data_IF_750164248630
#
_entry.id   IF_750164248630
#
_cell.length_a   1.000
_cell.length_b   1.000
_cell.length_c   1.000
_cell.angle_alpha   90.00
_cell.angle_beta   90.00
_cell.angle_gamma   90.00
#
_symmetry.space_group_name_H-M   'P 1'
#
loop_
_entity.id
_entity.type
_entity.pdbx_description
1 polymer ?
#
# COMPACT_ATOMS: atom_id res chain seq x y z
N UNK A 1 13.14 16.35 13.55
CA UNK A 1 13.45 14.77 13.42
C UNK A 1 13.46 14.07 14.95
N UNK A 2 13.67 14.46 15.71
CA UNK A 2 13.64 13.68 16.88
C UNK A 2 12.21 13.17 17.41
N UNK A 3 10.88 14.55 16.54
CA UNK A 3 9.66 13.23 16.89
C UNK A 3 8.92 12.33 16.12
N UNK A 4 10.06 11.81 15.04
CA UNK A 4 10.16 10.59 14.54
C UNK A 4 10.88 8.98 15.09
N UNK A 5 11.43 10.15 15.57
CA UNK A 5 12.64 8.89 16.25
C UNK A 5 11.92 8.24 17.61
N UNK A 6 10.99 9.03 18.14
CA UNK A 6 10.73 8.84 19.40
C UNK A 6 9.38 8.05 19.26
N UNK A 7 9.07 8.02 17.87
CA UNK A 7 7.53 7.68 17.67
C UNK A 7 7.19 5.89 17.61
N UNK A 8 6.59 5.81 18.55
CA UNK A 8 6.27 4.12 18.62
C UNK A 8 6.04 3.21 17.65
N UNK A 9 5.39 4.00 16.50
CA UNK A 9 4.67 3.42 15.02
C UNK A 9 5.95 2.81 14.34
N UNK A 10 6.66 3.90 14.70
CA UNK A 10 7.93 4.18 13.55
C UNK A 10 9.18 2.53 13.84
N UNK A 11 9.76 2.03 12.90
CA UNK A 11 10.67 1.27 13.39
C UNK A 11 12.02 1.71 12.75
N UNK A 12 12.51 2.86 12.37
CA UNK A 12 13.36 3.48 11.96
C UNK A 12 13.52 4.52 10.87
N UNK A 13 14.54 5.72 11.44
CA UNK A 13 14.51 6.55 10.54
C UNK A 13 16.19 6.83 9.81
N UNK A 14 15.75 7.18 9.05
CA UNK A 14 17.43 6.46 7.97
C UNK A 14 17.42 8.39 7.86
N UNK A 15 18.11 8.96 8.50
CA UNK A 15 18.40 10.59 7.81
C UNK A 15 19.64 10.54 8.00
N UNK A 16 20.79 10.91 7.27
CA UNK A 16 22.40 11.65 7.29
C UNK A 16 22.42 12.11 8.36
N UNK A 17 21.82 13.13 8.36
CA UNK A 17 21.92 14.33 9.75
C UNK A 17 21.52 13.46 11.47
N UNK A 18 21.11 11.61 11.14
CA UNK A 18 21.22 11.52 12.94
C UNK A 18 22.19 11.15 13.55
N UNK A 19 22.96 11.24 14.47
CA UNK A 19 24.04 10.34 15.47
C UNK A 19 23.99 9.22 14.33
N UNK A 20 23.27 8.34 15.05
CA UNK A 20 23.19 6.84 14.41
C UNK A 20 23.27 6.44 12.83
N UNK A 21 22.97 7.40 12.31
CA UNK A 21 23.16 7.02 10.33
C UNK A 21 24.65 6.63 10.03
N UNK A 22 25.39 5.63 9.53
CA UNK A 22 26.29 4.93 9.33
C UNK A 22 27.17 5.85 8.01
N UNK A 23 26.87 7.03 7.36
CA UNK A 23 27.36 8.02 6.92
C UNK A 23 27.27 9.38 7.46
N UNK A 24 26.88 9.45 8.81
CA UNK A 24 26.92 10.50 10.11
C UNK A 24 28.14 12.25 9.89
N UNK A 25 29.37 11.57 9.72
CA UNK A 25 30.33 11.94 9.97
C UNK A 25 31.19 12.25 8.61
N UNK A 26 30.39 11.53 7.44
CA UNK A 26 30.83 11.95 6.31
C UNK A 26 29.93 12.88 5.77
N UNK A 27 28.81 13.00 6.20
CA UNK A 27 27.55 14.22 5.87
C UNK A 27 28.25 15.41 6.66
N UNK A 28 28.37 15.43 7.76
CA UNK A 28 28.91 16.46 8.49
C UNK A 28 30.09 17.77 7.56
N UNK A 29 30.72 16.54 7.32
CA UNK A 29 32.35 17.28 6.10
C UNK A 29 31.64 17.62 4.93
N UNK A 30 30.86 16.55 4.42
CA UNK A 30 30.59 17.16 2.56
C UNK A 30 29.45 17.95 2.53
N UNK A 31 28.73 18.16 3.96
CA UNK A 31 27.47 18.81 3.49
C UNK A 31 27.10 19.80 5.37
N UNK A 32 28.34 20.80 5.35
CA UNK A 32 28.34 21.48 6.18
C UNK A 32 27.66 22.64 6.43
N UNK A 33 26.20 22.89 5.78
CA UNK A 33 25.33 23.35 5.93
C UNK A 33 23.96 22.73 6.12
N UNK A 34 24.14 21.51 6.14
CA UNK A 34 23.13 20.49 6.44
C UNK A 34 22.39 19.36 5.31
N UNK A 35 22.03 18.60 5.84
CA UNK A 35 21.66 16.84 4.82
C UNK A 35 20.40 16.78 4.04
N UNK A 36 19.85 17.93 3.99
CA UNK A 36 18.81 18.39 3.00
C UNK A 36 17.62 17.83 3.57
N UNK A 37 16.20 17.65 3.22
CA UNK A 37 14.97 17.68 3.94
C UNK A 37 14.54 16.27 3.16
N UNK A 38 15.51 15.59 2.11
CA UNK A 38 14.43 14.20 2.05
C UNK A 38 15.47 13.09 2.61
N UNK A 39 14.63 12.27 3.38
CA UNK A 39 14.96 10.95 3.88
C UNK A 39 13.61 9.68 4.04
N UNK A 40 14.21 8.78 5.03
CA UNK A 40 13.13 7.60 5.27
C UNK A 40 12.81 7.40 6.12
N UNK A 41 11.72 6.58 6.63
CA UNK A 41 11.41 5.61 7.66
C UNK A 41 10.98 4.64 7.57
N UNK A 42 10.81 3.46 8.10
CA UNK A 42 10.49 2.33 8.04
C UNK A 42 8.76 2.88 9.24
N UNK A 43 7.48 2.30 8.43
CA UNK A 43 6.20 2.11 9.39
C UNK A 43 6.39 0.76 9.85
N UNK A 44 6.16 0.63 10.95
CA UNK A 44 5.80 -0.49 11.65
C UNK A 44 4.43 -1.48 10.90
N UNK A 45 4.41 -2.54 11.18
CA UNK A 45 3.13 -3.64 10.81
C UNK A 45 2.31 -3.22 12.23
N UNK A 46 1.30 -3.46 12.00
CA UNK A 46 0.24 -3.95 13.20
C UNK A 46 0.25 -5.76 13.16
N UNK A 47 -0.33 -5.94 14.71
CA UNK A 47 -0.45 -7.30 14.35
C UNK A 47 -0.91 -8.29 13.87
N UNK A 48 -1.43 -7.16 12.68
CA UNK A 48 -2.52 -8.10 11.62
C UNK A 48 -2.18 -7.54 10.32
N UNK A 49 -1.97 -6.51 10.15
CA UNK A 49 -1.11 -5.96 8.58
C UNK A 49 0.36 -5.73 8.96
N UNK A 50 0.61 -6.00 7.85
CA UNK A 50 2.36 -5.83 7.34
C UNK A 50 2.64 -4.54 7.28
N UNK A 51 3.51 -3.70 6.93
CA UNK A 51 3.98 -2.33 6.65
C UNK A 51 3.73 -2.05 5.48
N UNK A 52 3.60 -2.92 4.59
CA UNK A 52 3.10 -2.52 3.30
C UNK A 52 1.71 -2.15 3.34
N UNK A 53 0.99 -2.77 3.81
CA UNK A 53 -0.39 -2.35 4.03
C UNK A 53 -0.47 -1.00 5.16
N UNK A 54 -0.25 -0.89 5.86
CA UNK A 54 0.09 0.30 6.71
C UNK A 54 0.64 1.13 6.04
N UNK A 55 1.62 1.07 5.26
CA UNK A 55 2.07 2.38 4.36
C UNK A 55 1.59 2.48 3.42
N UNK A 56 0.70 1.68 3.21
CA UNK A 56 -0.17 1.99 1.70
C UNK A 56 -1.35 3.10 2.48
N UNK A 57 -2.15 2.29 3.52
CA UNK A 57 -3.55 3.03 4.29
C UNK A 57 -2.45 4.50 4.95
N UNK A 58 -1.37 4.20 5.21
CA UNK A 58 -0.68 6.04 5.45
C UNK A 58 -0.76 6.48 4.73
N UNK A 59 0.15 6.50 3.57
CA UNK A 59 0.11 7.65 2.70
C UNK A 59 -1.24 7.68 1.71
N UNK A 60 -2.08 7.08 2.01
CA UNK A 60 -3.93 7.63 1.38
C UNK A 60 -4.47 8.61 2.49
N UNK A 61 -4.02 8.42 3.82
CA UNK A 61 -4.91 9.49 4.52
C UNK A 61 -4.22 10.41 4.87
N UNK A 62 -3.13 11.12 4.23
CA UNK A 62 -2.09 12.18 4.24
C UNK A 62 -3.60 13.05 3.67
N UNK A 63 -3.67 14.14 4.34
CA UNK A 63 -4.58 15.63 3.74
C UNK A 63 -3.71 16.90 3.10
N UNK A 64 -2.42 16.99 3.65
CA UNK A 64 -1.50 18.10 3.44
C UNK A 64 -0.23 17.24 2.47
N UNK A 65 0.30 16.68 2.70
CA UNK A 65 1.70 16.18 2.23
C UNK A 65 1.12 15.40 0.82
N UNK A 66 1.59 15.52 -0.36
CA UNK A 66 1.13 14.88 -1.40
C UNK A 66 1.78 13.91 -1.97
N UNK A 67 1.15 12.82 -2.32
CA UNK A 67 1.33 11.47 -3.01
C UNK A 67 2.31 11.53 -4.35
N UNK A 68 3.65 12.02 -4.48
CA UNK A 68 3.90 12.13 -5.21
C UNK A 68 5.97 11.46 -5.58
N UNK A 69 6.23 11.16 -6.74
CA UNK A 69 7.40 10.64 -6.53
C UNK A 69 8.71 11.52 -6.86
N UNK A 70 8.18 12.86 -7.32
CA UNK A 70 9.01 14.06 -7.72
C UNK A 70 9.79 14.05 -6.24
N UNK A 71 10.79 15.54 -6.01
CA UNK A 71 11.37 15.68 -5.19
C UNK A 71 11.96 16.95 -4.76
N UNK A 72 12.15 18.11 -4.01
CA UNK A 72 12.20 19.30 -3.93
C UNK A 72 11.11 20.45 -4.18
N UNK A 73 10.04 19.74 -4.41
CA UNK A 73 8.72 20.86 -4.18
C UNK A 73 8.53 21.57 -3.30
N UNK A 74 7.92 22.56 -3.40
CA UNK A 74 7.62 23.49 -1.96
C UNK A 74 6.37 22.98 -0.94
N UNK A 75 6.38 21.82 -1.59
CA UNK A 75 4.81 20.87 -0.85
C UNK A 75 5.73 19.85 -0.70
N UNK A 76 5.52 19.41 0.66
CA UNK A 76 5.57 18.17 1.64
C UNK A 76 5.37 17.25 0.22
N UNK A 77 6.43 16.00 -0.12
CA UNK A 77 5.97 15.26 -0.79
C UNK A 77 6.20 13.77 -0.22
N UNK A 78 5.50 12.58 -0.45
CA UNK A 78 5.66 11.40 0.31
C UNK A 78 5.25 10.37 -0.98
N UNK A 79 5.68 8.82 -0.48
CA UNK A 79 5.91 8.30 -1.19
C UNK A 79 5.92 6.69 -0.97
N UNK A 80 5.32 5.94 -0.64
CA UNK A 80 5.53 4.19 0.01
C UNK A 80 6.12 3.33 -1.60
N UNK A 81 7.32 2.79 -1.82
CA UNK A 81 7.44 2.23 -2.70
C UNK A 81 6.08 1.18 -3.19
N UNK A 82 6.32 0.26 -1.91
CA UNK A 82 6.02 -0.93 -1.93
C UNK A 82 4.88 -1.02 -2.15
N UNK A 83 3.55 -0.09 -1.99
CA UNK A 83 2.08 -0.04 -2.32
C UNK A 83 1.84 0.79 -3.81
N UNK A 84 3.02 0.93 -4.42
CA UNK A 84 2.77 2.11 -5.01
C UNK A 84 3.80 1.41 -6.48
N UNK A 85 5.31 2.65 -7.19
CA UNK A 85 5.87 2.29 -8.00
C UNK A 85 6.46 0.95 -8.30
N UNK A 86 6.59 0.30 -6.76
CA UNK A 86 6.87 -1.09 -6.65
C UNK A 86 5.95 -2.46 -6.53
N UNK A 87 5.13 -1.92 -6.35
CA UNK A 87 3.46 -2.71 -5.93
C UNK A 87 3.57 -4.40 -6.82
N UNK A 88 4.29 -4.16 -8.11
CA UNK A 88 4.44 -5.62 -8.62
C UNK A 88 5.41 -6.10 -8.17
N UNK A 89 6.49 -6.24 -7.64
CA UNK A 89 7.68 -6.57 -6.43
C UNK A 89 7.12 -7.68 -5.39
N UNK A 90 7.46 -9.28 -5.31
CA UNK A 90 7.29 -9.92 -4.15
C UNK A 90 8.31 -9.30 -2.93
N UNK A 91 7.62 -9.36 -1.84
CA UNK A 91 8.71 -9.14 -0.82
C UNK A 91 9.91 -9.49 -0.63
N UNK A 92 10.52 -10.30 -1.07
CA UNK A 92 11.66 -10.97 -1.63
C UNK A 92 12.53 -10.06 -2.71
N UNK A 93 12.09 -9.73 -3.54
CA UNK A 93 12.50 -8.95 -5.07
C UNK A 93 12.02 -7.65 -4.32
N UNK A 94 11.70 -6.75 -3.31
CA UNK A 94 11.97 -5.33 -3.10
C UNK A 94 12.87 -5.83 -1.88
N UNK A 95 13.27 -6.44 -1.16
CA UNK A 95 14.43 -6.81 0.04
C UNK A 95 15.68 -6.99 -0.30
N UNK A 96 15.56 -7.77 -1.97
CA UNK A 96 16.96 -7.30 -2.89
C UNK A 96 17.17 -6.39 -3.26
N UNK A 97 15.94 -5.78 -3.80
CA UNK A 97 16.07 -4.08 -4.77
C UNK A 97 16.54 -3.35 -3.26
N UNK A 98 17.00 -3.60 -2.02
CA UNK A 98 16.99 -2.41 -0.71
C UNK A 98 15.76 -1.36 -0.51
N UNK A 99 14.64 -1.87 -0.82
CA UNK A 99 13.63 -1.59 -0.31
C UNK A 99 13.21 -2.11 0.53
N UNK A 100 12.65 -1.40 1.53
CA UNK A 100 11.62 -2.33 2.56
C UNK A 100 10.57 -2.23 2.45
N UNK A 101 9.39 -3.16 2.55
CA UNK A 101 7.97 -3.41 2.85
C UNK A 101 7.40 -2.12 3.39
N UNK A 102 7.82 -1.71 4.37
CA UNK A 102 7.81 -0.32 5.08
C UNK A 102 7.99 1.05 4.97
N UNK A 103 9.26 0.85 3.77
CA UNK A 103 9.82 2.17 3.47
C UNK A 103 9.31 3.05 2.85
N UNK A 104 8.78 4.37 3.54
CA UNK A 104 8.21 5.60 3.26
C UNK A 104 9.22 6.41 3.12
N UNK A 105 9.08 7.04 1.76
CA UNK A 105 10.09 8.22 1.55
C UNK A 105 9.77 9.26 1.46
N UNK A 106 9.99 10.48 2.05
CA UNK A 106 9.39 11.87 2.31
C UNK A 106 10.16 13.09 1.98
N UNK A 107 10.01 14.14 1.20
CA UNK A 107 10.88 15.08 0.70
C UNK A 107 9.65 16.22 1.66
N UNK A 108 10.50 16.68 2.58
CA UNK A 108 9.93 18.04 3.27
C UNK A 108 10.19 19.07 2.30
N UNK A 109 8.79 20.04 2.55
CA UNK A 109 8.32 20.91 1.61
C UNK A 109 8.88 22.26 2.51
N UNK A 110 8.30 23.58 2.28
CA UNK A 110 8.51 24.76 2.76
C UNK A 110 7.35 25.14 3.91
N UNK A 111 6.24 24.24 4.32
CA UNK A 111 5.23 24.34 5.16
C UNK A 111 5.35 24.71 6.89
N UNK A 112 4.27 25.08 7.81
CA UNK A 112 4.39 24.92 8.52
C UNK A 112 5.21 23.59 9.30
N UNK A 113 6.16 23.92 10.39
CA UNK A 113 6.67 22.38 10.95
C UNK A 113 5.28 21.57 11.42
N UNK A 114 4.39 22.61 12.40
CA UNK A 114 3.68 21.84 12.96
C UNK A 114 2.43 21.33 12.46
N UNK A 115 2.30 22.39 11.24
CA UNK A 115 1.34 21.21 10.03
C UNK A 115 1.58 20.09 9.47
N UNK A 116 2.81 19.93 9.03
CA UNK A 116 3.67 18.70 8.63
C UNK A 116 3.93 17.95 9.70
N UNK A 117 3.77 17.56 10.86
CA UNK A 117 3.62 16.71 11.92
C UNK A 117 2.34 16.58 12.34
N UNK A 118 1.15 17.25 12.27
CA UNK A 118 -0.01 17.01 12.66
C UNK A 118 -0.51 15.89 11.67
N UNK A 119 -0.53 16.20 10.15
CA UNK A 119 -0.66 15.48 9.08
C UNK A 119 0.31 14.26 9.18
N UNK A 120 1.30 13.77 9.64
CA UNK A 120 1.76 12.59 9.75
C UNK A 120 1.29 11.85 10.68
N UNK A 121 1.10 12.29 11.93
CA UNK A 121 0.69 11.84 13.08
C UNK A 121 -1.41 11.08 13.02
N UNK A 122 -1.74 12.24 12.57
CA UNK A 122 -3.15 11.77 12.62
C UNK A 122 -3.27 10.46 11.44
N UNK A 123 -2.28 10.90 10.25
CA UNK A 123 -2.19 9.76 9.36
C UNK A 123 -1.85 8.23 9.85
N UNK A 124 -0.70 8.63 10.59
CA UNK A 124 0.06 7.02 11.37
C UNK A 124 -1.30 6.43 12.34
N UNK A 125 -1.94 7.77 12.93
CA UNK A 125 -3.10 7.29 14.12
C UNK A 125 -4.11 6.37 12.96
N UNK A 126 -4.38 6.91 11.74
CA UNK A 126 -5.52 6.28 11.01
C UNK A 126 -5.07 4.93 10.83
N UNK A 127 -4.27 4.81 10.06
CA UNK A 127 -3.28 3.76 9.45
C UNK A 127 -3.13 2.40 10.44
N UNK A 128 -2.48 3.19 11.79
CA UNK A 128 -1.98 1.85 12.87
C UNK A 128 -3.32 1.73 14.14
N UNK A 129 -4.37 2.54 13.97
CA UNK A 129 -4.82 2.73 15.16
C UNK A 129 -4.32 3.13 16.28
N UNK A 130 -3.02 3.80 16.73
CA UNK A 130 -2.67 3.88 17.61
C UNK A 130 -1.67 5.15 17.34
N UNK A 131 -1.58 5.79 18.98
CA UNK A 131 -0.77 7.61 18.77
C UNK A 131 0.66 6.93 18.81
N UNK A 132 1.11 8.11 18.68
CA UNK A 132 2.60 8.77 18.95
C UNK A 132 3.40 7.73 19.97
N UNK A 133 2.69 7.64 20.81
CA UNK A 133 3.29 7.08 22.54
C UNK A 133 3.22 5.48 22.47
N UNK A 134 2.29 5.03 21.14
CA UNK A 134 2.38 3.79 20.81
C UNK A 134 0.88 2.91 22.05
N UNK A 135 0.14 3.92 22.08
CA UNK A 135 -1.17 3.21 22.70
C UNK A 135 -2.06 3.26 22.03
N UNK A 136 -3.40 2.32 21.87
CA UNK A 136 -4.80 2.27 21.71
C UNK A 136 -5.43 3.22 20.98
N UNK A 137 -5.78 4.28 20.35
CA UNK A 137 -6.50 4.65 19.95
C UNK A 137 -8.16 4.76 19.55
N UNK A 138 -8.11 4.27 18.05
CA UNK A 138 -9.24 4.13 17.63
C UNK A 138 -8.83 2.65 17.00
N UNK A 139 -9.83 2.17 15.85
CA UNK A 139 -9.61 1.26 15.48
C UNK A 139 -8.84 1.84 13.91
N UNK A 140 -7.52 0.35 13.65
CA UNK A 140 -6.55 0.38 12.70
C UNK A 140 -6.91 0.41 11.52
N UNK A 141 -7.39 1.61 10.37
CA UNK A 141 -7.44 1.06 8.47
C UNK A 141 -6.83 -0.24 8.11
N UNK A 142 -5.81 -0.23 8.52
CA UNK A 142 -4.59 -1.73 7.75
C UNK A 142 -5.47 -2.90 8.75
N UNK A 143 -5.68 -3.16 9.85
CA UNK A 143 -6.42 -3.66 10.12
C UNK A 143 -7.76 -4.08 9.39
N UNK A 144 -8.71 -3.11 9.10
CA UNK A 144 -9.30 -3.28 8.03
C UNK A 144 -9.65 -4.15 6.87
N UNK A 145 -8.68 -3.23 6.43
CA UNK A 145 -8.30 -4.54 4.86
C UNK A 145 -7.82 -5.34 5.14
N UNK A 146 -7.14 -5.66 5.77
CA UNK A 146 -6.74 -6.86 5.80
C UNK A 146 -7.99 -8.10 6.35
N UNK A 147 -8.58 -7.54 7.00
CA UNK A 147 -10.13 -8.73 7.51
C UNK A 147 -10.90 -8.78 6.41
N UNK A 148 -11.12 -7.45 5.58
CA UNK A 148 -12.03 -7.23 4.43
C UNK A 148 -11.57 -8.12 3.20
N UNK A 149 -10.14 -8.27 3.29
CA UNK A 149 -9.74 -9.28 1.97
C UNK A 149 -9.52 -10.58 2.80
N UNK A 150 -9.62 -10.75 4.16
CA UNK A 150 -9.48 -12.24 4.25
C UNK A 150 -10.92 -12.71 3.64
N UNK A 151 -12.00 -12.03 4.41
CA UNK A 151 -13.34 -12.80 4.20
C UNK A 151 -13.95 -12.86 2.67
N UNK A 152 -13.19 -11.51 1.41
CA UNK A 152 -13.43 -11.89 0.06
C UNK A 152 -12.87 -13.68 -0.43
N UNK A 153 -11.59 -13.63 0.80
CA UNK A 153 -11.29 -15.19 -0.06
C UNK A 153 -11.23 -15.99 0.68
N UNK A 154 -12.37 -15.74 1.48
CA UNK A 154 -13.14 -17.25 1.75
C UNK A 154 -14.61 -17.11 1.36
N UNK A 155 -14.97 -15.92 0.46
CA UNK A 155 -16.35 -16.21 0.16
C UNK A 155 -15.77 -16.93 -1.67
N UNK A 156 -14.61 -16.65 -2.22
CA UNK A 156 -14.27 -17.18 -3.39
C UNK A 156 -13.99 -18.90 -3.22
N UNK A 157 -13.32 -19.03 -2.13
CA UNK A 157 -12.92 -20.22 -1.50
C UNK A 157 -14.28 -21.43 -1.87
N UNK A 158 -15.14 -21.07 -1.55
CA UNK A 158 -16.53 -21.74 -1.61
C UNK A 158 -16.71 -22.56 -2.43
N UNK A 159 -16.88 -23.64 -2.52
CA UNK A 159 -16.89 -24.51 -4.12
C UNK A 159 -18.49 -24.15 -4.69
N UNK A 160 -19.33 -23.82 -3.02
CA UNK A 160 -20.58 -24.26 -3.38
C UNK A 160 -21.54 -22.89 -4.17
N UNK A 161 -20.88 -21.85 -4.55
CA UNK A 161 -21.06 -20.90 -4.97
C UNK A 161 -21.04 -20.49 -6.23
N UNK A 162 -19.69 -20.60 -6.76
CA UNK A 162 -19.49 -20.95 -8.02
C UNK A 162 -20.58 -21.99 -8.94
N UNK A 163 -21.30 -23.05 -8.51
CA UNK A 163 -22.16 -23.95 -9.38
C UNK A 163 -23.51 -22.77 -9.25
N UNK A 164 -23.87 -22.50 -8.61
CA UNK A 164 -25.35 -21.07 -8.38
C UNK A 164 -25.34 -20.53 -9.67
N UNK A 165 -24.45 -19.89 -10.43
CA UNK A 165 -24.31 -18.87 -11.46
C UNK A 165 -24.61 -20.17 -13.09
N UNK A 166 -24.46 -21.02 -12.92
CA UNK A 166 -25.28 -22.51 -13.85
C UNK A 166 -26.73 -22.31 -14.09
N UNK A 167 -27.17 -21.52 -14.73
CA UNK A 167 -28.48 -21.64 -15.07
C UNK A 167 -28.91 -23.10 -15.57
N UNK A 168 -30.27 -23.27 -14.86
CA UNK A 168 -30.48 -24.93 -15.29
C UNK A 168 -31.13 -24.84 -17.17
N UNK A 169 -30.47 -25.30 -17.84
CA UNK A 169 -30.64 -25.31 -19.19
C UNK A 169 -32.36 -26.43 -18.80
N UNK A 170 -33.11 -25.35 -19.04
CA UNK A 170 -34.41 -26.23 -19.79
C UNK A 170 -34.09 -27.34 -20.85
N UNK A 171 -34.20 -28.65 -19.93
CA UNK A 171 -34.96 -29.47 -21.48
C UNK A 171 -36.10 -29.85 -21.89
N UNK A 172 -36.62 -29.47 -22.90
CA UNK A 172 -37.87 -30.01 -23.10
C UNK A 172 -38.40 -29.60 -24.23
N UNK A 173 -38.37 -29.88 -25.39
CA UNK A 173 -39.71 -30.60 -26.59
C UNK A 173 -38.74 -31.59 -27.81
N UNK A 174 -39.14 -32.64 -27.62
CA UNK A 174 -39.45 -33.62 -28.77
C UNK A 174 -39.68 -33.32 -29.75
N UNK A 175 -39.18 -33.75 -30.73
CA UNK A 175 -39.46 -33.70 -32.62
C UNK A 175 -38.89 -34.46 -33.09
N UNK A 176 -38.87 -36.08 -33.20
CA UNK A 176 -38.43 -36.44 -34.50
C UNK A 176 -39.29 -36.90 -35.26
N UNK A 177 -38.87 -36.54 -36.56
CA UNK A 177 -39.11 -37.41 -37.85
C UNK A 177 -38.50 -36.64 -39.26
N UNK A 178 -37.76 -37.74 -39.56
CA UNK A 178 -37.47 -38.05 -41.03
C UNK A 178 -36.69 -36.97 -42.04
N UNK A 179 -35.05 -38.09 -42.64
CA UNK A 179 -34.82 -36.84 -44.08
C UNK A 179 -35.52 -37.13 -45.21
N UNK A 180 -35.80 -35.48 -45.71
CA UNK A 180 -36.36 -36.09 -47.26
C UNK A 180 -35.79 -36.03 -48.53
N UNK A 181 -35.95 -37.51 -48.62
CA UNK A 181 -35.04 -37.85 -50.20
C UNK A 181 -35.16 -36.36 -51.02
N UNK A 182 -34.21 -35.90 -51.88
CA UNK A 182 -33.67 -34.93 -53.03
C UNK A 182 -34.10 -35.86 -53.85
N UNK A 183 -35.08 -36.11 -55.09
CA UNK A 183 -34.92 -36.48 -56.47
C UNK A 183 -33.92 -35.54 -57.46
N UNK A 184 -33.18 -36.05 -57.90
CA UNK A 184 -32.62 -35.12 -59.07
C UNK A 184 -33.51 -35.83 -60.64
N UNK A 185 -34.01 -34.56 -61.60
CA UNK A 185 -34.08 -34.32 -63.04
C UNK A 185 -33.55 -33.05 -62.98
N UNK A 186 -32.73 -33.61 -64.16
CA UNK A 186 -32.46 -33.37 -65.85
C UNK A 186 -33.49 -31.95 -66.89
N UNK A 187 -32.74 -31.63 -67.21
CA UNK A 187 -33.15 -31.23 -68.46
C UNK A 187 -34.35 -30.45 -68.41
N UNK A 188 -34.25 -29.00 -69.29
CA UNK A 188 -33.87 -28.17 -70.58
C UNK A 188 -33.98 -26.91 -70.76
#
# INVERSE_FOLDING_TARGET
>A
MDWLVEDARIAYVNYAGLPGHAHHERAKKLLPLGVGSVFSFGVKGTEKASGRVVGGEFISALVLASHLANIGDSRTLVLHPGSTTHQQLSSEQLAAAGVGEDLIRISVGLEDVEDIIWDLDQALTHATGMNHAGERVGESSADKLVAAQEALATEEADPQQSAACALPNSAAASGASEPKDAPAKEGN
#
